data_IF_322301469535
#
_entry.id   IF_322301469535
#
_cell.length_a   1.000
_cell.length_b   1.000
_cell.length_c   1.000
_cell.angle_alpha   90.00
_cell.angle_beta   90.00
_cell.angle_gamma   90.00
#
_symmetry.space_group_name_H-M   'P 1'
#
loop_
_entity.id
_entity.type
_entity.pdbx_description
1 polymer ?
#
# COMPACT_ATOMS: atom_id res chain seq x y z
N UNK A 1 17.25 51.32 13.29
CA UNK A 1 18.16 49.95 13.09
C UNK A 1 16.86 48.97 13.03
N UNK A 2 16.47 48.85 11.64
CA UNK A 2 15.83 47.76 10.88
C UNK A 2 16.49 46.36 11.35
N UNK A 3 15.80 45.67 11.93
CA UNK A 3 16.55 44.06 11.72
C UNK A 3 16.56 43.26 10.51
N UNK A 4 17.49 43.76 10.00
CA UNK A 4 18.29 42.75 8.87
C UNK A 4 17.56 41.21 9.65
N UNK A 5 16.78 40.84 8.81
CA UNK A 5 16.22 39.32 8.44
C UNK A 5 17.23 38.43 8.38
N UNK A 6 17.82 37.46 9.44
CA UNK A 6 18.82 36.58 8.82
C UNK A 6 18.15 35.83 7.60
N UNK A 7 18.95 36.09 6.39
CA UNK A 7 18.50 35.49 5.22
C UNK A 7 17.74 33.53 5.24
N UNK A 8 16.60 33.97 5.03
CA UNK A 8 16.20 32.61 5.23
C UNK A 8 16.92 30.90 4.88
N UNK A 9 16.50 30.16 5.11
CA UNK A 9 17.32 28.82 4.52
C UNK A 9 16.46 28.64 3.67
N UNK A 10 16.84 28.30 2.65
CA UNK A 10 16.39 27.29 1.20
C UNK A 10 17.12 26.08 1.37
N UNK A 11 16.90 25.12 2.05
CA UNK A 11 17.44 24.01 1.94
C UNK A 11 16.79 22.76 0.66
N UNK A 12 18.07 21.74 0.28
CA UNK A 12 17.69 21.33 -0.51
C UNK A 12 16.73 19.94 -0.20
N UNK A 13 15.82 19.56 -0.29
CA UNK A 13 14.93 18.18 0.36
C UNK A 13 14.42 17.37 -0.32
N UNK A 14 15.40 16.17 -0.17
CA UNK A 14 14.60 14.75 -1.03
C UNK A 14 13.66 14.41 -0.13
N UNK A 15 12.53 13.35 -0.98
CA UNK A 15 11.60 12.78 -0.56
C UNK A 15 11.48 11.82 -0.99
N UNK A 16 12.17 10.03 -0.78
CA UNK A 16 11.96 8.60 -1.37
C UNK A 16 10.74 8.17 -1.05
N UNK A 17 9.67 8.04 -1.98
CA UNK A 17 8.33 7.38 -1.70
C UNK A 17 7.40 8.38 -1.96
N UNK A 18 6.00 8.01 -3.02
CA UNK A 18 5.04 9.23 -3.62
C UNK A 18 3.71 8.74 -2.66
N UNK A 19 3.77 7.98 -1.62
CA UNK A 19 2.79 7.19 -1.27
C UNK A 19 2.30 8.74 0.03
N UNK A 20 1.33 7.97 0.87
CA UNK A 20 0.41 9.17 1.51
C UNK A 20 1.69 9.47 2.55
N UNK A 21 2.50 9.05 3.21
CA UNK A 21 3.49 10.02 4.23
C UNK A 21 4.47 10.51 3.35
N UNK A 22 5.18 10.05 2.08
CA UNK A 22 6.30 11.26 1.59
C UNK A 22 4.82 12.32 1.59
N UNK A 23 4.11 12.36 0.30
CA UNK A 23 3.26 13.58 0.20
C UNK A 23 2.75 14.92 1.20
N UNK A 24 2.52 13.31 2.23
CA UNK A 24 2.11 14.78 3.13
C UNK A 24 3.12 15.41 4.15
N UNK A 25 4.72 14.55 3.96
CA UNK A 25 5.99 15.04 4.59
C UNK A 25 6.34 16.41 3.58
N UNK A 26 6.29 16.50 2.43
CA UNK A 26 6.59 17.20 1.32
C UNK A 26 5.18 18.75 1.54
N UNK A 27 3.91 18.71 1.72
CA UNK A 27 3.06 19.04 1.68
C UNK A 27 3.16 20.00 3.29
N UNK A 28 3.93 19.38 4.35
CA UNK A 28 4.09 20.02 5.82
C UNK A 28 5.14 20.54 5.41
N UNK A 29 6.63 20.09 4.66
CA UNK A 29 7.52 20.74 4.60
C UNK A 29 7.67 21.74 3.48
N UNK A 30 6.42 21.99 2.33
CA UNK A 30 6.55 23.44 1.83
C UNK A 30 5.53 24.42 2.52
N UNK A 31 4.87 24.42 3.54
CA UNK A 31 4.44 25.28 4.52
C UNK A 31 5.36 25.66 5.24
N UNK A 32 6.18 24.99 6.21
CA UNK A 32 7.15 25.40 7.18
C UNK A 32 8.22 26.04 6.11
N UNK A 33 8.67 25.54 5.14
CA UNK A 33 9.83 25.99 4.76
C UNK A 33 9.70 26.43 3.01
N UNK A 34 8.85 27.33 2.69
CA UNK A 34 8.35 28.24 1.04
C UNK A 34 9.48 27.91 0.72
N UNK A 35 10.94 28.40 0.60
CA UNK A 35 12.06 28.40 -0.14
C UNK A 35 12.61 27.22 -0.22
N UNK A 36 12.14 25.97 0.53
CA UNK A 36 13.07 25.12 0.06
C UNK A 36 12.47 23.86 -1.44
N UNK A 37 13.81 23.74 -1.95
CA UNK A 37 13.79 23.12 -2.92
C UNK A 37 13.47 21.74 -2.31
N UNK A 38 12.26 21.09 -2.79
CA UNK A 38 11.33 19.35 -2.71
C UNK A 38 11.22 18.72 -3.57
N UNK A 39 12.35 17.71 -3.56
CA UNK A 39 12.11 16.80 -4.53
C UNK A 39 11.59 15.29 -4.28
N UNK A 40 10.27 14.81 -4.78
CA UNK A 40 9.77 13.30 -4.47
C UNK A 40 10.24 12.36 -5.41
N UNK A 41 10.69 11.38 -5.18
CA UNK A 41 11.37 10.38 -5.95
C UNK A 41 10.58 9.22 -5.70
N UNK A 42 10.01 8.74 -6.90
CA UNK A 42 9.30 7.41 -6.84
C UNK A 42 10.10 6.86 -7.60
N UNK A 43 9.88 4.93 -7.64
CA UNK A 43 10.55 3.55 -8.25
C UNK A 43 9.29 3.38 -9.53
N UNK A 44 8.51 4.01 -9.24
CA UNK A 44 6.90 3.04 -10.34
C UNK A 44 7.01 4.87 -11.21
N UNK A 45 6.66 4.62 -12.57
CA UNK A 45 6.27 6.29 -13.26
C UNK A 45 5.20 6.74 -12.75
N UNK A 46 4.01 6.10 -11.65
CA UNK A 46 3.21 6.44 -11.38
C UNK A 46 3.19 6.80 -9.62
N UNK A 47 2.61 8.26 -9.16
CA UNK A 47 2.69 8.30 -7.69
C UNK A 47 1.67 7.51 -6.73
N UNK A 48 1.41 7.92 -5.32
CA UNK A 48 0.40 7.25 -4.38
C UNK A 48 0.31 6.27 -3.50
N UNK A 49 1.27 5.01 -4.36
CA UNK A 49 2.07 4.19 -3.32
C UNK A 49 0.67 3.45 -3.49
N UNK A 50 0.47 3.00 -2.08
CA UNK A 50 -0.89 1.97 -1.28
C UNK A 50 -2.02 2.89 -1.70
N UNK A 51 -2.00 3.85 -2.03
CA UNK A 51 -3.87 4.66 -1.89
C UNK A 51 -4.16 4.08 -3.17
N UNK A 52 -3.01 3.38 -4.52
CA UNK A 52 -3.27 3.35 -6.26
C UNK A 52 -3.41 1.81 -5.59
N UNK A 53 -2.54 0.78 -5.24
CA UNK A 53 -1.94 -0.32 -5.19
C UNK A 53 -2.55 -1.14 -3.83
N UNK A 54 -2.70 -0.67 -3.08
CA UNK A 54 -2.73 -1.40 -1.78
C UNK A 54 -4.31 -1.01 -0.90
N UNK A 55 -5.20 0.41 -1.13
CA UNK A 55 -6.47 0.31 -1.01
C UNK A 55 -7.20 -0.48 -1.91
N UNK A 56 -8.06 -1.54 -1.67
CA UNK A 56 -9.05 -2.21 -2.27
C UNK A 56 -9.35 -1.20 -3.40
N UNK A 57 -9.58 -2.26 -4.41
CA UNK A 57 -10.08 -1.39 -5.47
C UNK A 57 -11.67 -1.05 -5.44
N UNK A 58 -12.29 -1.79 -5.10
CA UNK A 58 -14.03 -1.04 -4.52
C UNK A 58 -13.92 -0.31 -3.47
N UNK A 59 -12.81 0.17 -2.84
CA UNK A 59 -12.83 1.45 -1.79
C UNK A 59 -12.17 2.48 -2.23
N UNK A 60 -12.75 2.94 -3.30
CA UNK A 60 -12.79 4.33 -4.14
C UNK A 60 -12.93 5.70 -3.43
N UNK A 61 -13.75 5.38 -2.57
CA UNK A 61 -13.77 6.33 -1.46
C UNK A 61 -12.62 7.02 -0.48
N UNK A 62 -11.73 5.83 -0.33
CA UNK A 62 -10.65 6.02 0.21
C UNK A 62 -9.58 6.56 -0.54
N UNK A 63 -9.63 6.33 -1.92
CA UNK A 63 -8.30 6.83 -2.68
C UNK A 63 -8.61 8.02 -2.94
N UNK A 64 -9.57 9.15 -2.66
CA UNK A 64 -10.16 10.13 -3.14
C UNK A 64 -9.16 11.23 -2.24
N UNK A 65 -8.32 10.65 -1.78
CA UNK A 65 -7.29 11.68 -0.81
C UNK A 65 -6.30 11.93 -1.76
N UNK A 66 -6.06 11.09 -3.02
CA UNK A 66 -5.50 11.74 -3.50
C UNK A 66 -5.36 13.31 -4.54
N UNK A 67 -6.64 13.51 -4.57
CA UNK A 67 -7.10 14.62 -5.15
C UNK A 67 -6.23 15.89 -4.37
N UNK A 68 -5.92 15.58 -2.83
CA UNK A 68 -5.30 16.00 -1.89
C UNK A 68 -3.75 16.53 -2.38
N UNK A 69 -3.39 15.56 -2.86
CA UNK A 69 -1.84 15.31 -3.32
C UNK A 69 -1.78 16.04 -4.96
N UNK A 70 -2.94 15.69 -5.96
CA UNK A 70 -2.54 16.53 -6.91
C UNK A 70 -2.52 17.80 -7.11
N UNK A 71 -3.26 18.24 -6.22
CA UNK A 71 -3.02 20.17 -5.85
C UNK A 71 -1.37 20.51 -5.18
N UNK A 72 -0.69 19.40 -4.81
CA UNK A 72 0.78 19.63 -4.27
C UNK A 72 1.36 19.29 -5.57
N UNK A 73 1.29 18.92 -6.39
CA UNK A 73 2.26 18.58 -7.38
C UNK A 73 2.22 19.89 -8.44
N UNK A 74 0.57 19.95 -8.53
CA UNK A 74 0.48 20.92 -9.57
C UNK A 74 1.12 22.63 -9.19
N UNK A 75 0.47 22.86 -7.80
CA UNK A 75 0.47 24.23 -6.89
C UNK A 75 1.86 24.60 -6.43
N UNK A 76 2.38 23.85 -5.78
CA UNK A 76 3.70 23.83 -4.47
C UNK A 76 5.08 24.14 -5.13
N UNK A 77 5.37 23.78 -5.82
CA UNK A 77 6.37 23.85 -6.73
C UNK A 77 7.41 22.62 -6.29
N UNK A 78 6.91 21.84 -6.06
CA UNK A 78 7.14 20.32 -5.44
C UNK A 78 7.38 19.87 -6.96
N UNK A 79 8.61 19.18 -7.16
CA UNK A 79 9.20 18.27 -8.27
C UNK A 79 9.25 16.64 -7.64
N UNK A 80 8.15 16.64 -8.68
CA UNK A 80 8.19 14.74 -8.67
C UNK A 80 8.90 13.99 -9.81
N UNK A 81 10.04 13.31 -9.46
CA UNK A 81 10.52 12.10 -10.52
C UNK A 81 10.22 10.58 -10.26
N UNK A 82 9.33 10.27 -10.68
CA UNK A 82 9.06 9.09 -11.01
C UNK A 82 9.88 8.02 -11.85
N UNK A 83 9.85 7.05 -12.16
CA UNK A 83 10.38 6.08 -12.50
C UNK A 83 12.08 5.87 -12.27
N UNK A 84 12.51 6.26 -11.46
CA UNK A 84 13.73 6.57 -10.28
C UNK A 84 13.64 5.62 -9.09
N UNK A 85 14.23 4.60 -8.87
CA UNK A 85 14.30 3.76 -8.16
C UNK A 85 15.72 4.35 -7.29
N UNK A 86 15.44 5.17 -6.31
CA UNK A 86 16.85 5.23 -5.02
C UNK A 86 17.30 3.97 -4.64
N UNK A 87 18.71 3.55 -4.21
CA UNK A 87 18.80 2.23 -4.11
C UNK A 87 19.87 1.84 -5.23
N UNK A 88 18.93 2.16 -6.62
CA UNK A 88 19.64 1.15 -7.67
C UNK A 88 19.80 2.19 -8.97
N UNK A 89 19.40 2.92 -9.13
CA UNK A 89 19.64 4.38 -10.20
C UNK A 89 20.42 5.38 -9.64
N UNK A 90 19.83 5.79 -7.97
CA UNK A 90 20.54 6.60 -7.56
C UNK A 90 21.31 6.09 -6.02
N UNK A 91 22.54 5.77 -5.78
CA UNK A 91 22.71 5.49 -4.48
C UNK A 91 22.55 6.41 -3.16
N UNK A 92 22.39 5.32 -2.46
CA UNK A 92 22.35 6.35 -0.84
C UNK A 92 23.31 7.48 -0.65
N UNK A 93 24.23 7.10 -0.93
CA UNK A 93 25.76 8.00 -0.71
C UNK A 93 26.16 9.35 -2.00
N UNK A 94 25.23 9.18 -3.18
CA UNK A 94 24.80 9.95 -3.97
C UNK A 94 23.85 11.07 -3.14
N UNK A 95 22.81 10.33 -2.89
CA UNK A 95 21.36 11.32 -2.55
C UNK A 95 22.48 12.06 -1.28
N UNK A 96 22.95 11.16 -0.08
CA UNK A 96 23.07 12.15 1.23
C UNK A 96 24.09 13.16 0.73
N UNK A 97 25.12 13.22 -0.73
CA UNK A 97 25.56 14.10 -1.14
C UNK A 97 25.11 15.41 -1.39
N UNK A 98 24.00 15.05 -2.21
CA UNK A 98 23.23 15.82 -3.19
C UNK A 98 21.90 16.45 -2.28
N UNK A 99 21.85 16.29 -0.94
CA UNK A 99 20.55 16.82 -0.41
C UNK A 99 20.77 17.56 1.37
N UNK A 100 20.45 18.37 1.62
CA UNK A 100 20.70 18.52 2.65
C UNK A 100 19.84 17.98 4.04
N UNK A 101 18.59 17.58 3.57
CA UNK A 101 17.71 16.60 4.12
C UNK A 101 17.46 15.65 3.30
N UNK A 102 17.32 13.85 4.10
CA UNK A 102 16.95 13.33 2.42
C UNK A 102 15.82 12.59 3.88
N UNK A 103 14.09 12.48 3.25
CA UNK A 103 13.31 11.58 4.24
C UNK A 103 12.99 10.30 3.45
N UNK A 104 13.13 9.17 4.08
CA UNK A 104 12.40 8.23 3.59
C UNK A 104 11.32 7.47 3.83
N UNK A 105 10.23 7.25 3.29
CA UNK A 105 8.92 7.22 2.82
C UNK A 105 8.35 6.09 2.01
N UNK A 106 9.17 5.11 1.84
CA UNK A 106 9.16 4.10 0.89
C UNK A 106 8.24 3.50 1.52
N UNK A 107 7.81 2.81 2.87
CA UNK A 107 6.73 1.93 3.26
C UNK A 107 7.32 0.95 2.92
N UNK A 108 6.48 -0.12 3.38
CA UNK A 108 6.52 -1.79 3.50
C UNK A 108 6.13 -2.68 1.90
N UNK A 109 6.91 -3.14 1.48
CA UNK A 109 6.54 -3.51 0.10
C UNK A 109 6.14 -5.47 0.20
N UNK A 110 7.55 -6.15 1.21
CA UNK A 110 7.28 -7.54 1.21
C UNK A 110 6.11 -7.67 2.50
N UNK A 111 5.19 -9.34 1.93
CA UNK A 111 4.22 -9.54 2.92
C UNK A 111 4.83 -10.38 3.90
N UNK A 112 4.62 -10.33 4.88
CA UNK A 112 5.30 -10.92 6.09
C UNK A 112 4.68 -12.88 6.03
N UNK A 113 5.42 -13.29 6.51
CA UNK A 113 5.50 -14.83 6.15
C UNK A 113 5.05 -15.43 7.45
N UNK A 114 4.14 -16.44 7.68
CA UNK A 114 3.79 -17.31 8.95
C UNK A 114 5.30 -17.60 9.02
N UNK A 115 5.57 -17.54 10.70
CA UNK A 115 6.82 -18.27 11.17
C UNK A 115 6.23 -19.80 11.88
N UNK A 116 6.28 -20.52 10.92
CA UNK A 116 5.24 -22.01 11.27
C UNK A 116 5.78 -22.75 10.14
N UNK A 117 6.09 -23.96 10.56
CA UNK A 117 5.89 -25.21 9.58
C UNK A 117 5.37 -25.06 7.99
N UNK A 118 5.70 -24.78 6.97
CA UNK A 118 5.33 -25.37 6.00
C UNK A 118 5.45 -25.99 4.91
N UNK A 119 4.78 -26.89 4.22
CA UNK A 119 5.14 -27.39 2.90
C UNK A 119 5.55 -26.92 1.67
N UNK A 120 6.71 -27.36 0.90
CA UNK A 120 6.70 -26.39 -0.44
C UNK A 120 5.98 -26.62 -1.32
N UNK A 121 5.12 -27.64 -0.93
CA UNK A 121 3.85 -27.50 -2.61
C UNK A 121 2.34 -26.67 -2.00
N UNK A 122 2.71 -26.38 -0.60
CA UNK A 122 1.49 -25.84 -0.46
C UNK A 122 1.33 -24.47 -1.16
N UNK A 123 -0.12 -24.24 -1.40
CA UNK A 123 -0.36 -23.30 -2.01
C UNK A 123 -1.05 -22.08 -0.88
N UNK A 124 0.67 -20.72 -0.85
CA UNK A 124 0.43 -19.96 0.16
C UNK A 124 0.67 -18.70 -0.69
N UNK A 125 -0.20 -17.76 -0.61
CA UNK A 125 0.01 -16.45 -1.30
C UNK A 125 -0.26 -15.30 0.02
N UNK A 126 0.80 -14.44 -0.45
CA UNK A 126 0.27 -12.89 0.54
C UNK A 126 0.03 -12.13 0.12
N UNK A 127 -1.44 -11.62 0.84
CA UNK A 127 -2.52 -10.96 0.81
C UNK A 127 -2.06 -9.65 0.51
N UNK A 128 -0.89 -8.96 0.55
CA UNK A 128 -0.40 -7.72 0.10
C UNK A 128 -0.33 -8.12 -1.56
N UNK A 129 0.88 -8.97 -1.77
CA UNK A 129 0.66 -9.73 -3.36
C UNK A 129 -0.38 -9.77 -4.04
N UNK A 130 -1.59 -10.24 -3.38
CA UNK A 130 -2.97 -10.32 -3.73
C UNK A 130 -3.40 -8.91 -4.52
N UNK A 131 -3.86 -8.37 -3.67
CA UNK A 131 -4.48 -7.05 -3.47
C UNK A 131 -3.20 -6.04 -4.59
N UNK A 132 -2.49 -6.09 -4.68
CA UNK A 132 -1.43 -5.57 -5.30
C UNK A 132 -1.83 -5.85 -6.97
N UNK A 133 -1.88 -7.34 -7.25
CA UNK A 133 -2.31 -7.98 -8.44
C UNK A 133 -3.52 -7.53 -8.86
N UNK A 134 -4.72 -7.26 -8.02
CA UNK A 134 -5.75 -6.83 -8.17
C UNK A 134 -6.16 -5.64 -8.42
N UNK A 135 -5.12 -4.65 -7.71
CA UNK A 135 -4.69 -3.15 -8.18
C UNK A 135 -4.18 -2.64 -9.42
N UNK A 136 -3.65 -3.86 -10.28
CA UNK A 136 -2.69 -3.80 -11.83
C UNK A 136 -1.29 -3.05 -11.45
N UNK A 137 -1.28 -3.52 -10.00
CA UNK A 137 0.48 -3.27 -9.90
C UNK A 137 1.24 -3.88 -11.07
N UNK A 138 2.49 -3.32 -11.62
CA UNK A 138 2.97 -3.54 -12.92
C UNK A 138 3.30 -5.27 -11.94
N UNK A 139 3.12 -6.59 -12.91
CA UNK A 139 3.55 -7.52 -13.26
C UNK A 139 5.01 -7.86 -12.61
N UNK A 140 6.13 -7.33 -13.18
CA UNK A 140 7.86 -7.75 -13.14
C UNK A 140 8.05 -7.38 -11.89
N UNK A 141 7.30 -6.22 -10.89
CA UNK A 141 7.29 -6.18 -9.45
C UNK A 141 6.47 -7.54 -8.54
N UNK A 142 5.82 -7.96 -8.77
CA UNK A 142 5.20 -9.17 -7.66
C UNK A 142 6.10 -10.21 -7.91
N UNK A 143 5.63 -10.76 -6.62
CA UNK A 143 6.65 -12.58 -6.80
C UNK A 143 6.20 -13.28 -7.93
N UNK A 144 7.52 -14.12 -8.23
CA UNK A 144 7.19 -14.93 -9.50
C UNK A 144 6.19 -16.38 -8.93
N UNK A 145 5.07 -16.26 -8.31
CA UNK A 145 4.33 -17.34 -7.53
C UNK A 145 3.37 -18.02 -9.06
N UNK A 146 3.43 -19.20 -8.78
CA UNK A 146 2.57 -19.54 -9.60
C UNK A 146 0.91 -19.88 -9.01
N UNK A 147 0.80 -19.57 -7.90
CA UNK A 147 -0.22 -19.27 -7.30
C UNK A 147 -1.18 -17.68 -7.42
N UNK A 148 -0.01 -16.84 -7.70
CA UNK A 148 -0.58 -15.82 -7.58
C UNK A 148 -1.03 -15.65 -9.73
N UNK A 149 -0.83 -16.59 -10.42
CA UNK A 149 -1.36 -16.92 -11.89
C UNK A 149 -2.09 -17.77 -12.23
N UNK A 150 -2.46 -18.32 -11.37
CA UNK A 150 -3.81 -19.44 -11.58
C UNK A 150 -4.53 -19.07 -10.16
N UNK A 151 -5.62 -19.88 -10.77
CA UNK A 151 -7.20 -19.94 -10.15
C UNK A 151 -7.05 -20.48 -8.30
N UNK A 152 -7.30 -19.29 -7.18
CA UNK A 152 -7.06 -19.41 -6.02
C UNK A 152 -8.17 -20.87 -5.51
N UNK A 153 -8.81 -21.69 -6.16
CA UNK A 153 -10.24 -22.16 -5.62
C UNK A 153 -11.24 -21.74 -5.29
N UNK A 154 -12.22 -22.43 -4.92
CA UNK A 154 -13.47 -22.06 -4.10
C UNK A 154 -13.39 -22.51 -3.21
N UNK A 155 -12.68 -22.41 -2.20
CA UNK A 155 -12.00 -23.10 -0.82
C UNK A 155 -10.50 -22.26 -0.64
N UNK A 156 -10.89 -21.04 0.86
CA UNK A 156 -9.55 -20.05 0.64
C UNK A 156 -9.65 -19.71 2.43
N UNK A 157 -8.51 -19.92 2.86
CA UNK A 157 -8.18 -19.82 3.73
C UNK A 157 -7.37 -18.33 4.61
N UNK A 158 -8.03 -17.31 4.62
CA UNK A 158 -7.67 -15.82 5.00
C UNK A 158 -6.71 -15.61 6.72
N UNK A 159 -5.29 -15.13 6.56
CA UNK A 159 -4.68 -15.50 7.93
C UNK A 159 -4.74 -14.34 8.51
N UNK A 160 -5.57 -13.79 9.36
CA UNK A 160 -5.67 -12.35 9.90
C UNK A 160 -6.34 -11.38 10.22
N UNK A 161 -6.91 -11.26 11.50
CA UNK A 161 -7.82 -9.99 11.73
C UNK A 161 -8.06 -8.87 11.54
N UNK A 162 -6.94 -8.78 10.26
CA UNK A 162 -7.35 -6.67 10.11
C UNK A 162 -7.51 -6.35 8.74
N UNK A 163 -7.79 -5.04 8.50
CA UNK A 163 -8.48 -4.67 7.14
C UNK A 163 -8.08 -5.12 5.93
N UNK A 164 -6.69 -5.47 5.55
CA UNK A 164 -5.93 -6.38 4.22
C UNK A 164 -7.15 -7.52 4.34
N UNK A 165 -6.69 -8.40 5.35
CA UNK A 165 -7.53 -9.55 5.20
C UNK A 165 -8.91 -9.66 4.75
N UNK A 166 -9.96 -8.63 5.88
CA UNK A 166 -11.00 -8.26 4.88
C UNK A 166 -11.44 -7.84 3.84
N UNK A 167 -10.69 -6.92 3.28
CA UNK A 167 -10.41 -6.73 1.91
C UNK A 167 -10.00 -8.06 0.85
N UNK A 168 -9.31 -8.54 1.16
CA UNK A 168 -9.32 -9.52 0.51
C UNK A 168 -10.48 -10.94 0.82
N UNK A 169 -11.55 -10.97 1.64
CA UNK A 169 -12.21 -11.71 1.87
C UNK A 169 -13.21 -10.86 0.97
N UNK A 170 -13.80 -9.89 1.03
CA UNK A 170 -14.49 -9.04 -0.10
C UNK A 170 -14.59 -8.82 -1.29
N UNK A 171 -13.29 -8.97 -1.75
CA UNK A 171 -13.07 -8.62 -3.21
C UNK A 171 -13.06 -10.77 -3.40
N UNK A 172 -13.07 -11.74 -3.03
CA UNK A 172 -13.20 -12.66 -2.84
C UNK A 172 -14.80 -12.95 -2.60
N UNK A 173 -15.50 -12.50 -2.22
CA UNK A 173 -17.17 -13.08 -2.19
C UNK A 173 -18.14 -12.36 -3.00
N UNK A 174 -17.31 -10.68 -3.35
CA UNK A 174 -18.61 -10.29 -3.96
C UNK A 174 -18.81 -10.66 -5.28
N UNK A 175 -20.00 -10.28 -6.37
CA UNK A 175 -19.71 -10.77 -7.66
C UNK A 175 -19.59 -9.70 -8.53
N UNK A 176 -19.04 -9.75 -9.32
CA UNK A 176 -18.87 -9.22 -10.61
C UNK A 176 -19.28 -7.69 -11.02
N UNK A 177 -20.61 -7.76 -10.78
CA UNK A 177 -21.94 -6.33 -11.09
C UNK A 177 -21.59 -6.14 -9.23
N UNK A 178 -20.66 -6.23 -8.43
CA UNK A 178 -20.96 -5.61 -6.79
C UNK A 178 -19.50 -5.11 -7.16
N UNK A 179 -18.91 -4.92 -7.70
CA UNK A 179 -17.58 -4.23 -8.46
C UNK A 179 -17.58 -3.18 -9.59
N UNK A 180 -18.97 -3.29 -10.02
CA UNK A 180 -18.87 -1.82 -10.92
C UNK A 180 -18.84 -0.28 -10.29
N UNK A 181 -17.84 0.11 -11.03
CA UNK A 181 -17.83 1.41 -10.72
C UNK A 181 -16.02 1.17 -9.77
N UNK A 182 -16.12 0.30 -9.66
CA UNK A 182 -13.94 0.05 -8.92
C UNK A 182 -13.11 0.05 -10.13
N UNK A 183 -11.90 -0.22 -10.03
CA UNK A 183 -10.27 0.04 -11.00
C UNK A 183 -9.65 -0.95 -10.34
N UNK A 184 -10.74 -2.23 -10.41
CA UNK A 184 -10.33 -3.87 -9.91
C UNK A 184 -9.54 -4.35 -11.50
N UNK A 185 -8.29 -4.93 -11.69
CA UNK A 185 -7.70 -5.38 -12.43
C UNK A 185 -8.75 -7.00 -13.07
N UNK A 186 -9.33 -6.35 -14.26
CA UNK A 186 -10.19 -7.45 -14.63
C UNK A 186 -10.05 -9.05 -15.00
N UNK A 187 -9.02 -9.13 -15.66
CA UNK A 187 -8.35 -10.04 -16.27
C UNK A 187 -7.46 -10.78 -15.25
N UNK A 188 -6.67 -10.25 -14.08
CA UNK A 188 -6.34 -11.05 -12.69
C UNK A 188 -7.42 -11.67 -11.79
N UNK A 189 -8.64 -10.53 -12.17
CA UNK A 189 -9.47 -11.43 -11.10
C UNK A 189 -10.36 -12.32 -11.88
N UNK A 190 -10.31 -12.71 -13.51
CA UNK A 190 -10.94 -13.56 -13.96
C UNK A 190 -10.50 -15.14 -13.64
N UNK A 191 -8.70 -14.84 -14.10
CA UNK A 191 -7.91 -15.67 -13.93
C UNK A 191 -7.71 -16.02 -12.86
N UNK A 192 -8.03 -15.60 -11.16
CA UNK A 192 -7.61 -15.65 -9.68
C UNK A 192 -9.16 -16.43 -9.13
N UNK A 193 -9.73 -15.76 -9.37
CA UNK A 193 -11.47 -16.49 -9.17
C UNK A 193 -12.67 -15.88 -10.41
N UNK A 194 -12.60 -17.22 -11.19
CA UNK A 194 -13.64 -17.10 -12.44
C UNK A 194 -15.17 -17.09 -11.94
N UNK A 195 -15.13 -17.37 -10.44
CA UNK A 195 -16.46 -16.91 -9.85
C UNK A 195 -16.06 -17.09 -8.14
N UNK A 196 -17.06 -16.14 -8.14
CA UNK A 196 -17.01 -16.45 -6.38
C UNK A 196 -16.21 -16.87 -5.67
N UNK A 197 -15.93 -17.45 -4.48
CA UNK A 197 -15.24 -18.28 -3.86
C UNK A 197 -16.43 -18.78 -2.75
N UNK A 198 -16.73 -20.33 -2.78
CA UNK A 198 -17.42 -20.82 -2.28
C UNK A 198 -17.29 -21.35 -0.72
N UNK A 199 -16.11 -21.01 0.00
CA UNK A 199 -15.79 -20.99 1.20
C UNK A 199 -14.42 -20.03 1.46
N UNK A 200 -15.11 -19.29 2.52
CA UNK A 200 -13.55 -18.41 2.90
C UNK A 200 -13.72 -18.34 4.34
N UNK A 201 -12.31 -18.98 5.04
CA UNK A 201 -12.31 -19.39 6.19
C UNK A 201 -11.14 -18.23 6.88
N UNK A 202 -12.01 -16.96 7.43
CA UNK A 202 -10.96 -16.32 8.00
C UNK A 202 -10.84 -16.57 9.63
N UNK A 203 -9.31 -16.61 9.77
CA UNK A 203 -8.61 -17.04 10.60
C UNK A 203 -7.55 -16.24 11.41
N UNK A 204 -7.80 -16.06 12.49
CA UNK A 204 -7.05 -15.35 13.55
C UNK A 204 -7.18 -15.65 15.30
N UNK A 205 -5.79 -15.41 15.77
CA UNK A 205 -5.88 -15.96 17.32
C UNK A 205 -6.19 -14.87 18.38
N UNK A 206 -6.76 -13.67 17.91
CA UNK A 206 -6.97 -12.89 18.58
C UNK A 206 -9.03 -13.35 18.92
N UNK A 207 -9.13 -12.53 20.04
CA UNK A 207 -10.50 -12.81 20.43
C UNK A 207 -11.55 -11.97 19.35
N UNK A 208 -12.77 -11.78 19.70
CA UNK A 208 -13.45 -10.89 18.92
C UNK A 208 -13.66 -9.36 18.89
N UNK A 209 -13.05 -9.25 20.07
CA UNK A 209 -13.21 -7.82 20.95
C UNK A 209 -11.24 -7.46 20.31
N UNK A 210 -10.23 -7.94 20.22
CA UNK A 210 -9.05 -7.81 20.06
C UNK A 210 -9.04 -8.03 18.38
N UNK A 211 -9.80 -8.07 17.57
CA UNK A 211 -9.52 -8.04 16.29
C UNK A 211 -9.42 -6.77 15.92
N UNK A 212 -8.46 -6.77 15.12
CA UNK A 212 -7.66 -5.20 14.45
C UNK A 212 -8.74 -4.40 13.25
N UNK A 213 -9.49 -5.64 12.41
CA UNK A 213 -10.35 -5.08 11.39
C UNK A 213 -10.84 -3.93 12.43
N UNK A 214 -11.57 -3.19 11.48
CA UNK A 214 -12.51 -1.66 11.56
C UNK A 214 -14.01 -2.71 11.13
N UNK A 215 -14.88 -2.47 12.15
CA UNK A 215 -15.95 -2.96 12.26
C UNK A 215 -17.05 -2.85 11.06
N UNK A 216 -16.65 -1.62 10.51
CA UNK A 216 -17.37 -0.99 9.09
C UNK A 216 -17.67 -2.21 8.22
N UNK A 217 -15.80 -2.40 7.75
CA UNK A 217 -15.69 -3.34 6.98
C UNK A 217 -16.64 -4.48 7.40
N UNK A 218 -16.19 -5.46 8.54
CA UNK A 218 -16.96 -6.29 8.26
C UNK A 218 -18.54 -6.32 8.33
N UNK A 219 -19.39 -5.36 8.50
CA UNK A 219 -20.79 -4.98 8.23
C UNK A 219 -21.15 -4.76 6.98
N UNK A 220 -19.77 -4.64 5.86
CA UNK A 220 -20.10 -4.22 4.36
C UNK A 220 -20.05 -5.79 3.86
N UNK A 221 -19.00 -6.95 4.86
CA UNK A 221 -19.43 -8.30 4.17
C UNK A 221 -20.60 -9.09 4.76
N UNK A 222 -21.08 -8.72 5.84
CA UNK A 222 -22.71 -9.08 6.28
C UNK A 222 -23.66 -8.94 6.08
N UNK A 223 -23.15 -7.56 5.42
CA UNK A 223 -24.42 -6.77 4.42
C UNK A 223 -25.16 -7.88 2.68
N UNK A 224 -24.02 -8.25 2.51
CA UNK A 224 -24.08 -8.91 1.18
C UNK A 224 -25.00 -10.08 1.28
N UNK A 225 -25.99 -10.20 0.28
CA UNK A 225 -27.10 -11.17 0.55
C UNK A 225 -26.45 -12.08 -0.53
N UNK A 226 -25.67 -12.33 -1.07
CA UNK A 226 -24.53 -13.39 -1.44
C UNK A 226 -24.08 -14.01 -0.72
N UNK A 227 -24.11 -13.86 0.21
CA UNK A 227 -23.21 -14.34 1.77
C UNK A 227 -23.39 -14.95 2.74
N UNK A 228 -23.11 -15.71 3.15
CA UNK A 228 -23.73 -16.53 4.40
C UNK A 228 -22.17 -16.53 5.36
N UNK A 229 -22.76 -16.25 6.82
CA UNK A 229 -21.61 -15.75 7.78
C UNK A 229 -21.63 -17.07 8.84
N UNK A 230 -21.15 -17.93 9.21
CA UNK A 230 -20.64 -18.62 10.39
C UNK A 230 -19.52 -18.36 11.27
N UNK A 231 -19.41 -18.80 12.20
CA UNK A 231 -18.48 -17.89 13.79
C UNK A 231 -18.13 -18.95 14.23
N UNK A 232 -16.90 -19.29 14.47
CA UNK A 232 -15.93 -20.18 15.57
C UNK A 232 -15.23 -19.44 16.36
N UNK A 233 -14.99 -20.03 17.56
CA UNK A 233 -14.61 -19.53 18.56
C UNK A 233 -14.77 -18.16 19.45
N UNK A 234 -15.98 -17.95 19.01
CA UNK A 234 -16.68 -16.85 19.58
C UNK A 234 -17.71 -17.80 20.63
N UNK A 235 -17.35 -17.46 22.14
CA UNK A 235 -17.83 -17.37 23.03
C UNK A 235 -19.09 -16.77 23.69
N UNK A 236 -20.07 -16.83 25.11
CA UNK A 236 -20.99 -16.33 24.95
C UNK A 236 -20.75 -15.17 25.93
N UNK A 237 -19.49 -15.27 26.54
CA UNK A 237 -18.93 -14.17 27.13
C UNK A 237 -18.22 -13.24 26.49
N UNK A 238 -18.37 -12.87 25.35
CA UNK A 238 -17.62 -12.00 24.14
C UNK A 238 -18.22 -11.26 23.98
N UNK A 239 -18.21 -10.24 24.38
CA UNK A 239 -18.70 -8.63 24.26
C UNK A 239 -18.59 -8.22 23.26
N UNK A 240 -18.58 -6.67 22.88
CA UNK A 240 -18.41 -5.69 22.22
C UNK A 240 -19.29 -5.52 20.41
N UNK A 241 -18.79 -4.81 19.72
CA UNK A 241 -20.02 -4.45 18.35
C UNK A 241 -19.50 -5.41 17.43
N UNK A 242 -18.40 -5.88 17.39
CA UNK A 242 -18.14 -6.99 16.44
C UNK A 242 -18.60 -8.82 16.98
N UNK A 243 -18.78 -9.00 18.23
CA UNK A 243 -19.49 -10.24 18.77
C UNK A 243 -20.80 -9.72 18.50
N UNK A 244 -21.18 -8.35 18.57
CA UNK A 244 -22.89 -8.67 18.14
C UNK A 244 -23.65 -8.81 16.85
N UNK A 245 -22.48 -7.83 16.36
CA UNK A 245 -23.04 -8.00 15.08
C UNK A 245 -22.36 -9.36 14.30
N UNK A 246 -21.54 -10.18 15.02
CA UNK A 246 -20.82 -11.27 13.93
C UNK A 246 -22.34 -12.65 14.34
N UNK A 247 -22.71 -12.37 15.41
CA UNK A 247 -23.67 -13.46 16.54
C UNK A 247 -25.44 -12.95 15.88
N UNK A 248 -25.56 -11.52 15.78
CA UNK A 248 -26.79 -11.40 14.61
C UNK A 248 -26.67 -11.17 13.01
N UNK A 249 -25.59 -11.75 12.45
CA UNK A 249 -24.91 -11.80 10.96
C UNK A 249 -24.95 -13.13 10.82
N UNK A 250 -24.69 -13.98 11.85
CA UNK A 250 -24.62 -15.66 11.41
C UNK A 250 -26.02 -16.02 11.69
N UNK A 251 -26.29 -16.25 10.51
CA UNK A 251 -27.66 -17.14 10.32
C UNK A 251 -27.36 -18.49 10.02
N UNK A 252 -28.00 -19.84 10.74
CA UNK A 252 -28.34 -21.05 10.11
C UNK A 252 -28.16 -20.99 8.48
N UNK A 253 -27.98 -21.83 7.96
CA UNK A 253 -28.46 -22.42 6.29
C UNK A 253 -30.12 -21.73 6.19
N UNK A 254 -30.52 -21.07 6.76
CA UNK A 254 -31.90 -20.43 6.90
C UNK A 254 -32.33 -19.28 6.31
N UNK A 255 -31.53 -18.59 5.54
CA UNK A 255 -31.73 -17.34 4.76
C UNK A 255 -32.69 -17.90 3.71
N UNK A 256 -34.06 -17.67 3.65
CA UNK A 256 -35.17 -17.84 3.03
C UNK A 256 -34.29 -17.29 1.28
N UNK A 257 -34.61 -18.16 0.00
CA UNK A 257 -34.50 -17.54 -0.91
C UNK A 257 -35.00 -16.63 -1.92
N UNK A 258 -34.57 -15.81 -2.06
CA UNK A 258 -35.66 -15.44 -3.26
C UNK A 258 -34.16 -15.47 -4.56
N UNK A 259 -35.09 -16.52 -5.97
CA UNK A 259 -34.05 -16.64 -7.28
C UNK A 259 -32.75 -16.72 -7.30
N UNK A 260 -31.76 -17.78 -6.75
CA UNK A 260 -30.40 -17.46 -6.67
C UNK A 260 -29.89 -17.58 -5.25
N UNK A 261 -29.13 -18.86 -4.65
CA UNK A 261 -28.47 -19.05 -3.66
C UNK A 261 -27.37 -18.52 -3.12
N UNK A 262 -27.07 -18.01 -1.96
CA UNK A 262 -25.93 -17.61 -1.31
C UNK A 262 -24.76 -18.24 -2.10
N UNK A 263 -24.34 -17.56 -2.84
CA UNK A 263 -22.82 -17.84 -3.60
C UNK A 263 -21.64 -18.17 -2.92
N UNK A 264 -21.91 -17.54 -1.06
CA UNK A 264 -20.15 -17.66 -0.63
C UNK A 264 -20.65 -18.22 1.06
N UNK A 265 -19.82 -18.69 1.48
CA UNK A 265 -19.83 -19.31 2.76
C UNK A 265 -18.53 -18.33 3.31
N UNK A 266 -18.94 -17.21 4.62
CA UNK A 266 -17.70 -16.78 5.08
C UNK A 266 -17.75 -17.41 6.63
N UNK A 267 -17.05 -18.37 6.84
CA UNK A 267 -16.36 -18.63 8.14
C UNK A 267 -15.48 -17.56 9.16
N UNK A 268 -15.81 -17.11 10.40
CA UNK A 268 -14.70 -16.67 11.40
C UNK A 268 -14.53 -17.53 12.10
N UNK A 269 -13.36 -17.73 12.34
CA UNK A 269 -12.48 -18.35 13.34
C UNK A 269 -11.86 -17.53 14.56
N UNK A 270 -11.96 -17.29 15.61
CA UNK A 270 -11.60 -16.42 16.59
C UNK A 270 -10.71 -17.22 17.52
N UNK A 271 -10.01 -17.39 17.96
CA UNK A 271 -8.95 -17.56 19.19
C UNK A 271 -8.08 -19.06 18.61
N UNK A 272 -7.98 -18.86 16.95
CA UNK A 272 -7.70 -20.09 16.28
C UNK A 272 -6.06 -19.24 16.00
N UNK A 273 -4.99 -20.09 16.17
CA UNK A 273 -3.87 -19.94 15.83
C UNK A 273 -3.54 -20.95 15.14
N UNK A 274 -2.55 -20.47 14.17
CA UNK A 274 -2.54 -21.42 12.86
C UNK A 274 -0.79 -22.19 13.61
N UNK A 275 -0.54 -23.53 13.40
CA UNK A 275 0.24 -24.04 14.20
C UNK A 275 1.33 -24.28 12.73
N UNK A 276 0.79 -25.25 11.82
CA UNK A 276 1.34 -25.57 10.47
C UNK A 276 0.38 -25.51 8.72
N UNK A 277 1.13 -25.53 8.07
CA UNK A 277 0.45 -25.10 6.70
C UNK A 277 1.12 -26.50 5.72
N UNK A 278 -0.06 -27.75 5.51
CA UNK A 278 0.42 -28.60 5.58
C UNK A 278 -0.39 -29.32 3.88
N UNK A 279 0.26 -30.39 2.83
CA UNK A 279 -0.53 -30.32 1.98
C UNK A 279 -1.17 -32.32 2.06
N UNK A 280 -2.75 -32.68 1.95
CA UNK A 280 -3.37 -33.86 1.69
C UNK A 280 -4.28 -33.86 0.18
N UNK A 281 -3.01 -34.34 -0.49
CA UNK A 281 -4.03 -34.93 -2.04
C UNK A 281 -3.46 -33.48 -3.09
N UNK A 282 -4.46 -33.10 -3.49
CA UNK A 282 -4.83 -31.31 -3.97
C UNK A 282 -4.99 -30.54 -2.81
N UNK A 283 -5.04 -30.38 -1.85
CA UNK A 283 -5.63 -29.38 -0.85
C UNK A 283 -4.40 -28.86 -0.22
N UNK A 284 -4.83 -27.31 0.51
CA UNK A 284 -3.28 -27.37 1.57
C UNK A 284 -4.24 -27.00 2.65
N UNK A 285 -3.85 -27.81 3.82
CA UNK A 285 -4.42 -27.92 5.22
C UNK A 285 -3.64 -27.20 5.75
N UNK A 286 -4.42 -26.07 6.85
CA UNK A 286 -3.88 -24.87 7.86
C UNK A 286 -4.81 -25.82 9.04
N UNK A 287 -3.30 -25.77 9.78
CA UNK A 287 -3.64 -26.61 11.00
C UNK A 287 -3.69 -25.41 11.98
N UNK A 288 -4.85 -25.92 13.01
CA UNK A 288 -5.22 -24.44 13.89
C UNK A 288 -5.27 -25.63 15.40
N UNK A 289 -4.99 -24.77 16.19
CA UNK A 289 -5.10 -24.70 17.88
C UNK A 289 -6.31 -23.68 17.85
N UNK A 290 -7.18 -24.04 19.05
CA UNK A 290 -7.98 -23.18 19.80
C UNK A 290 -7.57 -22.72 20.97
N UNK A 291 -7.53 -21.61 21.40
CA UNK A 291 -7.46 -21.40 22.63
C UNK A 291 -8.32 -22.23 23.86
N UNK A 292 -7.89 -22.42 24.86
CA UNK A 292 -9.01 -22.72 26.46
C UNK A 292 -8.39 -24.27 26.38
N UNK A 293 -8.67 -25.21 27.32
CA UNK A 293 -8.32 -26.67 28.00
C UNK A 293 -7.98 -27.41 26.78
N UNK A 294 -8.24 -27.08 25.05
CA UNK A 294 -8.08 -27.98 24.34
C UNK A 294 -6.87 -27.91 23.50
N UNK A 295 -5.97 -28.85 23.56
CA UNK A 295 -4.79 -29.11 22.84
C UNK A 295 -4.68 -29.51 21.54
N UNK A 296 -6.04 -29.88 21.55
CA UNK A 296 -6.33 -30.44 19.55
C UNK A 296 -6.23 -29.53 18.69
N UNK A 297 -5.72 -30.13 17.71
CA UNK A 297 -5.16 -29.57 16.19
C UNK A 297 -6.58 -30.12 15.57
N UNK A 298 -7.11 -28.70 14.90
CA UNK A 298 -8.30 -28.62 13.68
C UNK A 298 -7.39 -28.27 12.53
N UNK A 299 -8.08 -29.30 11.64
CA UNK A 299 -7.40 -29.09 10.18
C UNK A 299 -8.74 -28.45 9.46
N UNK A 300 -7.84 -27.41 8.77
CA UNK A 300 -8.58 -26.66 7.65
C UNK A 300 -8.41 -26.59 6.61
N UNK A 301 -9.18 -27.55 5.79
CA UNK A 301 -8.92 -28.07 4.38
C UNK A 301 -9.38 -26.95 3.21
N UNK A 302 -8.65 -26.51 2.47
CA UNK A 302 -8.72 -25.41 1.45
C UNK A 302 -7.83 -25.62 0.27
N UNK A 303 -8.34 -25.15 -0.80
CA UNK A 303 -7.00 -25.13 -2.00
C UNK A 303 -6.07 -23.65 -1.54
N UNK A 304 -6.25 -22.97 -1.17
CA UNK A 304 -5.11 -21.77 -1.24
C UNK A 304 -5.02 -21.31 -0.11
N UNK A 305 -4.47 -20.70 1.05
CA UNK A 305 -4.09 -19.97 2.02
C UNK A 305 -3.49 -18.59 1.71
N UNK A 306 -4.18 -17.72 1.85
CA UNK A 306 -3.96 -16.12 1.80
C UNK A 306 -3.10 -15.70 3.26
N UNK A 307 -2.13 -15.46 3.54
CA UNK A 307 -1.37 -15.03 4.51
C UNK A 307 -2.03 -13.29 4.86
N UNK A 308 -2.29 -12.58 5.57
CA UNK A 308 -2.96 -11.50 5.81
C UNK A 308 -1.98 -10.63 7.40
N UNK A 309 -0.77 -11.26 8.14
CA UNK A 309 -0.15 -11.42 8.89
C UNK A 309 0.64 -10.10 9.35
N UNK A 310 0.64 -8.99 8.70
CA UNK A 310 1.15 -7.56 8.59
C UNK A 310 2.59 -7.86 7.14
N UNK A 311 3.36 -7.05 7.12
CA UNK A 311 3.97 -6.43 5.97
C UNK A 311 5.62 -6.39 6.77
N UNK A 312 6.47 -6.74 5.79
CA UNK A 312 8.09 -6.17 6.21
C UNK A 312 8.83 -5.35 5.35
N UNK A 313 9.71 -4.68 5.32
CA UNK A 313 10.62 -4.33 4.53
C UNK A 313 11.15 -5.79 3.42
N UNK A 314 11.49 -5.70 1.92
CA UNK A 314 11.77 -6.33 1.55
C UNK A 314 13.09 -7.00 1.62
N UNK A 315 13.78 -7.89 1.64
CA UNK A 315 15.21 -8.83 1.57
C UNK A 315 16.16 -8.17 0.61
N UNK A 316 15.75 -6.82 0.71
CA UNK A 316 17.11 -6.34 -0.06
C UNK A 316 18.67 -6.34 0.71
N UNK A 317 19.50 -7.04 0.36
CA UNK A 317 21.00 -7.04 0.83
C UNK A 317 20.98 -5.93 1.48
N UNK A 318 20.82 -5.90 2.94
CA UNK A 318 21.68 -4.72 3.74
C UNK A 318 21.94 -3.25 4.03
N UNK A 319 21.44 -3.01 2.71
CA UNK A 319 21.74 -0.85 2.56
C UNK A 319 20.39 -0.16 2.94
N UNK A 320 19.29 -0.16 2.59
CA UNK A 320 18.30 0.07 3.30
C UNK A 320 18.19 0.55 4.44
N UNK A 321 18.38 -0.59 5.84
CA UNK A 321 18.62 -0.40 6.93
C UNK A 321 19.57 0.43 7.38
N UNK A 322 20.86 -0.29 7.02
CA UNK A 322 21.94 0.39 6.79
C UNK A 322 22.15 2.05 6.32
N UNK A 323 21.42 2.90 5.87
CA UNK A 323 21.27 4.46 5.54
C UNK A 323 20.53 5.00 6.79
N UNK A 324 21.71 5.63 7.41
CA UNK A 324 21.95 6.12 8.72
C UNK A 324 22.48 7.19 8.45
N UNK A 325 22.09 8.25 9.29
CA UNK A 325 22.73 9.95 9.37
C UNK A 325 21.69 10.98 9.94
N UNK A 326 22.73 12.05 10.30
CA UNK A 326 22.20 13.05 11.25
C UNK A 326 21.04 13.72 10.27
N UNK A 327 20.94 13.48 9.32
CA UNK A 327 20.25 14.33 8.16
C UNK A 327 19.29 13.71 7.23
N UNK A 328 18.75 12.44 7.74
CA UNK A 328 18.13 11.31 7.20
C UNK A 328 17.00 10.79 8.03
N UNK A 329 16.01 10.69 7.89
CA UNK A 329 14.35 10.59 8.69
C UNK A 329 13.67 9.67 7.81
N UNK A 330 12.94 8.88 8.48
CA UNK A 330 12.03 7.95 8.20
C UNK A 330 10.46 8.65 8.66
N UNK A 331 9.45 8.12 7.85
CA UNK A 331 8.40 8.55 7.71
C UNK A 331 6.94 6.77 7.50
N UNK A 332 5.93 6.82 8.40
CA UNK A 332 5.18 5.91 7.95
C UNK A 332 5.17 4.88 8.41
N UNK A 333 4.73 4.24 7.32
CA UNK A 333 5.10 2.06 7.64
C UNK A 333 6.27 2.10 7.59
N UNK A 334 7.79 2.58 6.94
CA UNK A 334 8.77 2.18 7.06
C UNK A 334 9.42 2.59 8.44
N UNK A 335 8.73 3.36 9.55
CA UNK A 335 9.47 3.68 10.48
C UNK A 335 8.24 3.10 11.53
N UNK A 336 7.08 2.80 11.27
CA UNK A 336 6.13 2.32 12.59
C UNK A 336 6.19 0.88 12.21
N UNK A 337 6.57 0.62 11.17
CA UNK A 337 6.02 -0.94 11.01
C UNK A 337 4.90 -1.73 11.07
N UNK A 338 4.44 -1.32 9.61
CA UNK A 338 3.47 -1.83 8.77
C UNK A 338 1.76 -1.51 9.85
N UNK A 339 2.24 -0.49 10.62
CA UNK A 339 0.58 0.31 11.37
C UNK A 339 -0.02 1.18 11.02
N UNK A 340 -1.01 1.35 10.82
CA UNK A 340 -1.77 2.83 11.12
C UNK A 340 -2.18 3.25 9.64
N UNK A 341 -3.53 3.56 9.86
CA UNK A 341 -4.28 4.27 8.52
C UNK A 341 -3.76 5.57 7.85
N UNK A 342 -4.17 5.64 6.76
CA UNK A 342 -3.64 6.88 6.03
C UNK A 342 -4.04 8.50 6.76
N UNK A 343 -5.27 8.33 8.09
CA UNK A 343 -4.74 9.61 8.94
C UNK A 343 -3.76 9.25 10.07
N UNK A 344 -3.27 8.89 10.01
CA UNK A 344 -2.46 8.38 11.26
C UNK A 344 -1.16 8.47 10.61
N UNK A 345 -1.18 8.12 9.26
CA UNK A 345 0.34 8.16 8.88
C UNK A 345 0.49 9.75 8.49
N UNK A 346 -0.46 10.32 8.51
CA UNK A 346 -0.69 12.11 8.05
C UNK A 346 0.14 12.69 9.50
N UNK A 347 -0.42 12.13 10.69
CA UNK A 347 0.13 12.57 11.96
C UNK A 347 1.55 12.61 12.05
N UNK A 348 2.08 11.19 12.14
CA UNK A 348 3.16 10.82 12.10
C UNK A 348 4.03 11.49 11.12
N UNK A 349 4.03 12.18 10.06
CA UNK A 349 4.70 12.77 8.84
C UNK A 349 4.42 14.75 9.21
N UNK A 350 3.65 14.83 9.94
CA UNK A 350 3.87 16.34 10.73
C UNK A 350 4.82 16.10 12.09
N UNK A 351 4.80 14.86 12.65
CA UNK A 351 5.43 14.95 13.61
C UNK A 351 6.99 14.77 13.38
N UNK A 352 7.11 14.36 12.51
CA UNK A 352 8.47 14.04 11.76
C UNK A 352 9.35 15.29 11.02
N UNK A 353 8.19 16.03 10.15
CA UNK A 353 8.55 17.85 9.65
C UNK A 353 8.67 18.42 10.79
N UNK A 354 7.96 18.65 12.39
CA UNK A 354 8.50 18.90 13.36
C UNK A 354 9.79 19.53 13.41
N UNK A 355 10.36 17.75 13.81
CA UNK A 355 11.45 17.60 14.12
C UNK A 355 12.60 18.23 12.98
N UNK A 356 12.24 17.20 11.95
CA UNK A 356 13.60 18.28 10.32
C UNK A 356 13.51 19.75 10.59
N UNK A 357 12.08 20.37 10.49
CA UNK A 357 12.12 22.12 10.91
C UNK A 357 13.02 22.62 11.92
N UNK A 358 12.71 21.82 13.35
CA UNK A 358 13.58 22.23 14.03
C UNK A 358 14.98 22.17 14.20
N UNK A 359 15.70 20.81 13.49
CA UNK A 359 16.83 20.47 13.05
C UNK A 359 17.25 21.37 12.23
N UNK A 360 16.46 22.62 11.11
CA UNK A 360 16.99 22.85 9.82
C UNK A 360 17.26 24.57 10.83
N UNK A 361 16.18 24.82 12.01
CA UNK A 361 16.32 26.36 12.23
C UNK A 361 17.60 26.33 13.33
N UNK A 362 18.15 25.30 13.89
CA UNK A 362 19.63 25.41 14.39
C UNK A 362 20.59 24.67 13.83
N UNK A 363 20.78 25.25 12.33
CA UNK A 363 21.60 25.27 11.31
C UNK A 363 22.12 26.60 10.68
N UNK A 364 23.13 27.04 10.26
CA UNK A 364 24.15 27.66 9.74
C UNK A 364 23.50 28.13 8.07
N UNK A 365 23.65 28.89 7.13
CA UNK A 365 23.33 28.54 6.22
C UNK A 365 24.75 28.31 5.29
N UNK A 366 26.11 27.88 5.83
CA UNK A 366 27.09 27.23 5.29
C UNK A 366 27.02 25.85 5.64
N UNK A 367 25.61 25.36 6.42
CA UNK A 367 25.37 23.90 6.70
C UNK A 367 24.34 23.73 5.38
N UNK A 368 24.12 24.57 4.78
CA UNK A 368 22.96 24.71 3.36
C UNK A 368 23.84 25.01 2.49
N UNK A 369 24.41 24.12 1.59
CA UNK A 369 25.09 24.03 0.07
C UNK A 369 25.20 23.35 -0.49
N UNK A 370 24.22 22.24 -0.70
CA UNK A 370 24.27 21.03 -1.50
C UNK A 370 23.52 21.34 -2.89
N UNK A 371 24.04 20.86 -3.96
CA UNK A 371 22.96 20.95 -5.13
C UNK A 371 21.75 20.15 -5.29
N UNK A 372 20.92 20.08 -4.61
CA UNK A 372 20.15 19.63 -4.87
C UNK A 372 19.42 17.99 -6.04
N UNK A 373 18.12 18.78 -6.90
CA UNK A 373 18.06 17.44 -7.89
C UNK A 373 19.18 18.00 -9.09
N UNK A 374 19.57 19.05 -9.12
CA UNK A 374 21.02 19.80 -9.86
C UNK A 374 22.19 18.86 -10.23
N UNK A 375 22.24 18.32 -8.64
CA UNK A 375 23.58 17.58 -8.51
C UNK A 375 23.05 15.52 -8.84
N UNK A 376 22.05 15.70 -9.06
CA UNK A 376 21.63 13.95 -9.39
C UNK A 376 21.28 13.89 -11.13
N UNK A 377 20.81 15.16 -11.60
CA UNK A 377 20.64 15.29 -13.10
C UNK A 377 21.65 13.60 -14.06
N UNK A 378 22.28 14.06 -13.77
CA UNK A 378 23.13 12.94 -14.82
C UNK A 378 23.09 11.68 -14.07
N UNK A 379 22.46 11.24 -13.37
CA UNK A 379 22.30 9.82 -12.58
C UNK A 379 20.11 9.57 -12.80
N UNK A 380 19.61 10.53 -13.53
CA UNK A 380 18.34 10.26 -13.73
C UNK A 380 18.17 9.00 -14.83
N UNK A 381 17.27 8.34 -14.56
CA UNK A 381 17.17 7.08 -16.04
C UNK A 381 16.47 8.49 -17.29
N UNK A 382 16.67 8.08 -18.23
CA UNK A 382 16.65 8.65 -19.47
C UNK A 382 14.60 8.22 -19.81
N UNK A 383 14.04 7.72 -19.21
CA UNK A 383 13.07 7.27 -18.78
C UNK A 383 12.00 7.92 -17.46
N UNK A 384 13.05 8.57 -17.07
CA UNK A 384 11.93 9.35 -15.85
C UNK A 384 10.88 9.75 -16.02
N UNK A 385 9.79 10.03 -14.98
CA UNK A 385 8.53 10.72 -15.50
C UNK A 385 8.05 11.76 -14.58
N UNK A 386 7.99 12.55 -15.08
CA UNK A 386 7.19 14.00 -14.37
C UNK A 386 5.99 13.83 -13.99
N UNK A 387 5.54 15.07 -13.04
CA UNK A 387 4.34 15.04 -12.61
C UNK A 387 3.20 15.45 -13.93
N UNK A 388 3.53 15.68 -15.03
CA UNK A 388 2.73 16.02 -16.17
C UNK A 388 2.88 14.26 -16.73
N UNK A 389 3.79 14.01 -17.09
CA UNK A 389 3.67 12.47 -17.61
C UNK A 389 2.88 11.56 -16.72
N UNK A 390 2.81 11.77 -15.57
CA UNK A 390 1.51 10.98 -14.37
C UNK A 390 0.27 11.35 -14.87
N UNK A 391 0.12 12.82 -15.51
CA UNK A 391 -1.48 13.09 -15.53
C UNK A 391 -1.88 12.33 -17.46
N UNK A 392 -0.41 12.56 -17.82
CA UNK A 392 -0.87 11.51 -19.03
C UNK A 392 -1.62 10.17 -19.05
N UNK A 393 -0.46 9.79 -18.16
CA UNK A 393 -0.93 7.98 -17.95
C UNK A 393 -2.28 8.04 -17.15
N UNK A 394 -2.33 8.98 -16.46
CA UNK A 394 -3.69 9.01 -15.74
C UNK A 394 -5.04 9.07 -16.50
N UNK A 395 -4.91 9.98 -17.87
CA UNK A 395 -5.72 10.42 -18.59
C UNK A 395 -6.34 8.98 -19.34
N UNK A 396 -4.98 8.74 -19.95
CA UNK A 396 -5.11 7.46 -21.00
C UNK A 396 -5.76 5.84 -19.68
N UNK A 397 -5.39 5.70 -18.87
CA UNK A 397 -6.51 4.87 -17.78
C UNK A 397 -7.74 5.30 -17.35
N UNK A 398 -7.64 6.59 -18.12
CA UNK A 398 -9.68 6.66 -17.43
C UNK A 398 -10.25 6.39 -18.65
N UNK A 399 -9.71 7.23 -20.20
CA UNK A 399 -9.99 6.79 -21.23
C UNK A 399 -10.37 5.12 -21.54
N UNK A 400 -9.32 4.15 -21.22
CA UNK A 400 -9.24 2.64 -21.49
C UNK A 400 -10.35 2.54 -20.85
N UNK A 401 -11.19 2.97 -20.00
CA UNK A 401 -12.09 2.55 -19.07
C UNK A 401 -13.43 2.35 -19.71
N UNK A 402 -13.96 0.75 -19.73
CA UNK A 402 -15.59 1.23 -20.18
C UNK A 402 -16.47 1.84 -18.75
N UNK A 403 -17.78 2.03 -19.40
CA UNK A 403 -19.01 1.88 -18.50
C UNK A 403 -19.00 1.51 -16.95
N UNK A 404 -18.07 0.15 -16.86
CA UNK A 404 -18.23 -0.28 -15.56
C UNK A 404 -17.08 -0.31 -14.79
N UNK A 405 -16.16 0.45 -14.95
CA UNK A 405 -15.13 0.80 -14.24
C UNK A 405 -14.53 2.47 -14.19
N UNK A 406 -14.00 2.71 -12.75
CA UNK A 406 -13.59 4.34 -13.42
C UNK A 406 -12.34 4.85 -13.80
N UNK A 407 -11.58 3.55 -13.86
CA UNK A 407 -10.03 3.41 -14.42
C UNK A 407 -9.97 1.57 -14.48
N UNK A 408 -9.46 1.73 -16.05
CA UNK A 408 -8.44 0.45 -16.41
C UNK A 408 -7.07 0.93 -16.53
N UNK A 409 -6.02 0.28 -15.12
CA UNK A 409 -5.00 0.88 -15.40
C UNK A 409 -3.92 0.13 -16.32
N UNK A 410 -3.16 0.89 -16.62
CA UNK A 410 -1.56 0.26 -17.42
C UNK A 410 -1.09 -0.80 -16.87
N UNK A 411 -0.46 -1.68 -16.79
CA UNK A 411 0.55 -2.48 -16.04
C UNK A 411 1.93 -2.60 -16.56
N UNK A 412 1.81 -2.63 -17.37
CA UNK A 412 3.56 -2.34 -18.02
C UNK A 412 4.36 -1.19 -17.95
N UNK A 413 5.09 -1.12 -17.59
CA UNK A 413 5.97 0.40 -16.93
C UNK A 413 6.37 0.88 -18.49
N UNK A 414 6.94 0.21 -19.37
CA UNK A 414 7.41 0.55 -20.76
C UNK A 414 6.14 1.35 -21.50
N UNK A 415 5.12 1.01 -21.81
CA UNK A 415 3.97 1.86 -22.07
C UNK A 415 3.42 2.86 -21.58
N UNK A 416 3.63 2.83 -19.67
CA UNK A 416 3.60 4.17 -18.99
C UNK A 416 4.61 4.92 -19.14
N UNK A 417 5.52 4.36 -19.52
CA UNK A 417 6.84 5.50 -19.84
C UNK A 417 6.44 6.36 -21.24
N UNK A 418 5.85 5.41 -21.88
CA UNK A 418 5.72 5.81 -23.63
C UNK A 418 4.45 6.86 -23.60
N UNK A 419 3.20 6.60 -22.92
CA UNK A 419 2.32 7.64 -22.59
C UNK A 419 3.02 8.56 -22.24
N UNK A 420 3.48 8.75 -20.88
CA UNK A 420 4.23 9.90 -19.71
C UNK A 420 5.06 10.86 -21.05
N UNK A 421 5.31 10.00 -21.81
CA UNK A 421 6.30 10.61 -22.77
C UNK A 421 7.44 12.23 -22.15
N UNK A 422 8.27 12.53 -22.68
CA UNK A 422 9.20 14.04 -22.10
C UNK A 422 9.03 14.03 -20.72
N UNK A 423 9.62 13.92 -19.99
CA UNK A 423 9.60 14.82 -18.33
C UNK A 423 9.76 16.48 -18.44
N UNK A 424 9.52 16.85 -19.50
CA UNK A 424 10.02 18.99 -19.23
C UNK A 424 10.04 19.26 -18.30
N UNK A 425 9.49 18.77 -16.93
CA UNK A 425 8.98 19.85 -15.64
C UNK A 425 10.46 19.26 -15.12
N UNK A 426 10.93 17.92 -14.78
CA UNK A 426 12.41 18.15 -14.40
C UNK A 426 13.40 18.41 -15.21
N UNK A 427 13.48 18.67 -16.54
CA UNK A 427 14.91 19.97 -17.08
C UNK A 427 14.42 20.93 -16.42
N UNK A 428 13.30 21.23 -16.50
CA UNK A 428 13.18 23.21 -16.37
C UNK A 428 13.77 23.06 -14.57
N UNK A 429 13.16 22.13 -13.74
CA UNK A 429 13.44 22.14 -12.28
C UNK A 429 14.72 22.28 -12.34
N UNK A 430 15.90 21.25 -12.45
CA UNK A 430 17.17 21.46 -12.83
C UNK A 430 17.93 22.50 -13.50
N UNK A 431 17.23 23.09 -14.70
CA UNK A 431 17.63 24.85 -14.80
C UNK A 431 17.78 25.46 -14.15
N UNK A 432 16.59 25.94 -13.64
CA UNK A 432 16.83 26.80 -12.66
C UNK A 432 17.54 26.51 -11.65
N UNK A 433 17.43 25.28 -10.83
CA UNK A 433 18.69 25.06 -9.63
C UNK A 433 20.10 25.66 -9.87
N UNK A 434 20.45 25.53 -11.13
CA UNK A 434 21.74 25.77 -12.13
C UNK A 434 22.13 27.50 -11.79
N UNK A 435 20.99 28.13 -12.07
CA UNK A 435 21.49 29.49 -12.55
C UNK A 435 21.02 30.18 -11.56
N UNK A 436 22.24 30.77 -11.13
CA UNK A 436 22.51 31.70 -9.85
C UNK A 436 21.57 32.86 -9.78
N UNK A 437 20.86 33.40 -8.71
CA UNK A 437 20.00 34.91 -8.75
C UNK A 437 20.87 35.57 -8.90
N UNK A 438 21.26 36.44 -10.12
CA UNK A 438 22.04 37.94 -10.61
C UNK A 438 22.57 37.71 -11.57
N UNK A 439 22.03 37.01 -12.87
CA UNK A 439 22.06 36.98 -14.20
C UNK A 439 20.88 37.52 -14.51
N UNK A 440 20.05 39.00 -14.28
CA UNK A 440 19.21 39.57 -15.16
C UNK A 440 20.31 40.36 -16.13
N UNK A 441 19.88 40.62 -17.20
CA UNK A 441 20.33 41.08 -18.47
C UNK A 441 19.79 42.12 -18.53
#
# INVERSE_FOLDING_TARGET
MTAESSPALAPKIAVIGSGPSGCYTAQFLRKEMPDAEITIFEALPVPYGLVRYGVAADHQGTKAVTRQFDRMFERSGITFVGNTRVGDDIDHATMARAFDVVVLATGLTADRSLAIPCADQARVVGAGALLRLLNAYPGRYLPATDALRSNLGRSVAVVGHGNVGIDVVRLLTKTTDQLVGSDIHDEALEVLRPSPAGDVHVVGRSSAADAKFDLAMVREICALDTVTISVHGLEDTDTGATAQLLRSSAHGADRHVTDGSPTSRVHFHFRAVPTAIRTEGDKTILDVTRGGNNTGTTPIAVDTVVTAVGFCPEDTSSDDQAWNGTRLYRVGWLDRGGRGNIAENRKHSLAVVNSIVSDLRNRTPSDIHKGGLAAVASKLPSAAVDFSGWLCINEAERDRADDSRCRRKITEVDHMVTVAGPAESIRRAITASTTPEGAQF
#
